data_IF_702277150509
#
_entry.id   IF_702277150509
#
_cell.length_a   1.000
_cell.length_b   1.000
_cell.length_c   1.000
_cell.angle_alpha   90.00
_cell.angle_beta   90.00
_cell.angle_gamma   90.00
#
_symmetry.space_group_name_H-M   'P 1'
#
loop_
_entity.id
_entity.type
_entity.pdbx_description
1 polymer ?
#
# COMPACT_ATOMS: atom_id res chain seq x y z
N UNK A 1 -2.79 6.43 -4.43
CA UNK A 1 -3.99 6.54 -4.58
C UNK A 1 -4.35 5.20 -5.50
N UNK A 2 -5.07 4.04 -5.36
CA UNK A 2 -5.49 2.86 -6.45
C UNK A 2 -6.87 2.94 -6.55
N UNK A 3 -7.27 3.18 -8.03
CA UNK A 3 -8.64 2.58 -8.62
C UNK A 3 -8.98 1.03 -9.05
N UNK A 4 -10.10 0.79 -8.17
CA UNK A 4 -10.55 -0.54 -8.82
C UNK A 4 -11.43 -0.65 -10.02
N UNK A 5 -10.62 -1.30 -11.05
CA UNK A 5 -10.98 -1.05 -12.60
C UNK A 5 -11.86 -2.39 -12.66
N UNK A 6 -11.22 -3.94 -12.54
CA UNK A 6 -11.42 -4.92 -12.75
C UNK A 6 -12.27 -5.27 -11.79
N UNK A 7 -13.25 -6.56 -12.37
CA UNK A 7 -14.01 -7.40 -11.89
C UNK A 7 -13.84 -7.01 -10.07
N UNK A 8 -15.09 -6.64 -9.71
CA UNK A 8 -14.95 -6.40 -7.95
C UNK A 8 -15.45 -7.78 -7.66
N UNK A 9 -14.24 -8.14 -6.36
CA UNK A 9 -14.75 -9.68 -5.89
C UNK A 9 -15.86 -9.26 -5.11
N UNK A 10 -16.49 -9.70 -4.12
CA UNK A 10 -17.84 -9.12 -3.14
C UNK A 10 -16.97 -8.90 -2.34
N UNK A 11 -16.02 -9.50 -1.64
CA UNK A 11 -15.45 -9.24 -0.57
C UNK A 11 -14.59 -8.00 -0.28
N UNK A 12 -14.33 -7.34 -1.32
CA UNK A 12 -13.47 -6.63 -1.52
C UNK A 12 -13.21 -5.09 -0.18
N UNK A 13 -14.73 -4.92 0.10
CA UNK A 13 -15.09 -3.86 1.38
C UNK A 13 -14.60 -4.26 2.46
N UNK A 14 -14.97 -5.62 2.90
CA UNK A 14 -14.96 -6.25 3.93
C UNK A 14 -13.37 -6.59 4.15
N UNK A 15 -12.44 -6.94 3.16
CA UNK A 15 -11.45 -7.37 3.28
C UNK A 15 -10.39 -5.90 3.55
N UNK A 16 -10.93 -4.82 2.57
CA UNK A 16 -10.04 -3.27 3.05
C UNK A 16 -10.32 -2.98 4.35
N UNK A 17 -11.65 -3.21 4.88
CA UNK A 17 -12.29 -2.77 6.22
C UNK A 17 -10.99 -3.29 7.23
N UNK A 18 -10.86 -4.88 7.14
CA UNK A 18 -10.43 -5.63 8.32
C UNK A 18 -8.67 -5.29 8.45
N UNK A 19 -8.35 -5.26 6.91
CA UNK A 19 -7.28 -5.14 6.91
C UNK A 19 -7.02 -3.02 8.02
N UNK A 20 -8.00 -1.76 7.40
CA UNK A 20 -7.50 -0.82 7.92
C UNK A 20 -7.95 -0.79 9.17
N UNK A 21 -9.10 -1.69 9.66
CA UNK A 21 -8.85 -2.02 11.30
C UNK A 21 -7.79 -2.10 12.15
N UNK A 22 -7.62 -3.50 11.31
CA UNK A 22 -6.26 -4.08 12.31
C UNK A 22 -4.74 -3.39 12.09
N UNK A 23 -4.65 -2.93 11.15
CA UNK A 23 -3.28 -1.36 10.53
C UNK A 23 -3.36 -0.25 12.05
N UNK A 24 -4.64 0.50 12.11
CA UNK A 24 -4.87 1.19 12.83
C UNK A 24 -4.82 0.34 14.62
N UNK A 25 -4.89 -0.41 14.75
CA UNK A 25 -4.65 -1.30 16.45
C UNK A 25 -3.48 -1.52 16.30
N UNK A 26 -2.48 -1.78 15.49
CA UNK A 26 -1.12 -2.57 15.73
C UNK A 26 -0.05 -1.20 15.37
N UNK A 27 -0.44 0.05 15.06
CA UNK A 27 0.26 1.09 15.23
C UNK A 27 1.80 1.07 14.91
N UNK A 28 1.80 0.15 13.24
CA UNK A 28 3.19 -0.12 13.40
C UNK A 28 3.97 1.06 12.76
N UNK A 29 5.15 1.89 12.70
CA UNK A 29 5.77 3.19 12.70
C UNK A 29 5.93 3.15 11.39
N UNK A 30 6.30 1.72 10.25
CA UNK A 30 6.82 1.69 9.12
C UNK A 30 5.17 1.30 8.25
N UNK A 31 4.30 1.26 8.35
CA UNK A 31 3.41 1.55 7.62
C UNK A 31 2.23 2.94 7.69
N UNK A 32 2.04 3.20 6.49
CA UNK A 32 0.53 4.20 6.57
C UNK A 32 -0.54 3.67 6.07
N UNK A 33 -1.66 5.07 7.15
CA UNK A 33 -2.65 4.40 6.86
C UNK A 33 -3.49 4.40 5.35
N UNK A 34 -4.60 4.19 5.50
CA UNK A 34 -5.15 4.14 3.86
C UNK A 34 -6.68 4.21 4.66
N UNK A 35 -7.85 5.13 3.47
CA UNK A 35 -9.07 4.94 3.85
C UNK A 35 -9.58 4.06 2.16
N UNK A 36 -10.79 3.49 2.59
CA UNK A 36 -11.52 2.85 1.32
C UNK A 36 -12.71 3.48 0.96
N UNK A 37 -12.58 3.60 -0.28
CA UNK A 37 -14.08 4.47 -0.45
C UNK A 37 -14.82 3.94 -1.20
N UNK A 38 -16.30 3.13 -1.40
CA UNK A 38 -17.39 2.36 -2.67
C UNK A 38 -17.03 3.18 -3.52
N UNK A 39 -17.39 4.26 -3.13
CA UNK A 39 -17.68 5.35 -4.32
C UNK A 39 -16.88 6.73 -4.09
N UNK A 40 -15.73 5.83 -4.89
CA UNK A 40 -14.93 6.82 -4.80
C UNK A 40 -14.65 8.20 -5.79
N UNK A 41 -14.44 7.50 -6.85
CA UNK A 41 -14.24 7.75 -8.20
C UNK A 41 -15.52 8.17 -9.19
N UNK A 42 -15.86 9.23 -9.75
CA UNK A 42 -17.33 8.87 -10.71
C UNK A 42 -16.71 8.78 -12.22
N UNK A 43 -16.57 8.16 -13.24
CA UNK A 43 -16.53 7.63 -14.16
C UNK A 43 -17.64 7.68 -15.38
N UNK A 44 -18.26 8.62 -15.67
CA UNK A 44 -19.37 8.77 -16.43
C UNK A 44 -20.48 8.51 -15.51
N UNK A 45 -21.54 7.57 -15.33
CA UNK A 45 -22.71 7.04 -14.75
C UNK A 45 -22.26 6.12 -13.13
N UNK A 46 -20.82 5.36 -13.28
CA UNK A 46 -20.93 4.73 -12.70
C UNK A 46 -19.41 5.13 -11.17
N UNK A 47 -20.32 4.68 -10.07
CA UNK A 47 -19.26 4.66 -9.04
C UNK A 47 -18.15 3.74 -9.26
N UNK A 48 -16.86 4.23 -8.99
CA UNK A 48 -15.64 2.92 -9.06
C UNK A 48 -15.30 3.05 -7.66
N UNK A 49 -14.93 2.20 -6.58
CA UNK A 49 -14.46 1.93 -5.69
C UNK A 49 -12.40 2.66 -5.47
N UNK A 50 -12.26 3.26 -4.47
CA UNK A 50 -10.51 4.04 -4.47
C UNK A 50 -10.37 3.37 -3.23
N UNK A 51 -9.15 2.88 -3.09
CA UNK A 51 -7.75 3.18 -1.60
C UNK A 51 -7.43 4.52 -1.79
N UNK A 52 -7.18 5.13 -0.81
CA UNK A 52 -6.90 6.22 -0.98
C UNK A 52 -5.76 6.05 0.43
N UNK A 53 -4.56 6.62 0.27
CA UNK A 53 -3.38 6.90 1.12
C UNK A 53 -2.59 8.27 1.17
N UNK A 54 -2.18 8.71 2.16
CA UNK A 54 -1.30 9.64 2.45
C UNK A 54 -0.10 9.53 1.17
N UNK A 55 0.61 10.55 0.66
CA UNK A 55 1.74 10.71 -0.30
C UNK A 55 2.50 10.39 0.18
N UNK A 56 3.62 9.29 0.08
CA UNK A 56 4.90 9.00 0.83
C UNK A 56 5.98 9.55 -0.35
N UNK A 57 7.19 10.65 0.65
CA UNK A 57 8.20 10.27 -0.38
C UNK A 57 9.25 9.36 -0.46
N UNK A 58 9.98 8.84 -1.45
CA UNK A 58 11.04 7.40 -1.82
C UNK A 58 11.14 7.02 -3.13
N UNK A 59 12.30 6.08 -2.63
CA UNK A 59 11.81 5.38 -4.03
C UNK A 59 11.12 3.95 -3.06
N UNK A 60 10.48 3.24 -4.71
CA UNK A 60 10.07 1.86 -4.51
C UNK A 60 11.09 0.72 -3.62
N UNK A 61 10.98 0.15 -3.47
CA UNK A 61 11.68 -1.32 -2.63
C UNK A 61 12.49 -1.83 -3.67
N UNK A 62 11.63 -1.85 -5.04
CA UNK A 62 11.96 -2.48 -6.14
C UNK A 62 12.89 -1.54 -7.06
N UNK A 63 12.73 -0.36 -7.37
CA UNK A 63 13.47 1.20 -8.01
C UNK A 63 14.76 0.97 -6.45
N UNK A 64 14.71 1.00 -5.47
CA UNK A 64 16.03 0.50 -4.70
C UNK A 64 16.91 -0.64 -4.88
N UNK A 65 16.58 -1.60 -5.44
CA UNK A 65 16.87 -2.48 -5.57
C UNK A 65 17.97 -2.31 -7.03
N UNK A 66 16.88 -2.44 -7.70
CA UNK A 66 17.45 -2.19 -9.12
C UNK A 66 18.51 -1.09 -9.71
N UNK A 67 18.80 -0.20 -8.50
CA UNK A 67 19.83 1.10 -8.48
C UNK A 67 20.94 0.18 -7.74
N UNK A 68 20.79 -0.29 -6.89
CA UNK A 68 21.84 -1.53 -6.33
C UNK A 68 22.14 -2.60 -6.16
N UNK A 69 22.16 -3.22 -7.57
CA UNK A 69 22.06 -4.51 -7.88
C UNK A 69 24.10 -5.09 -7.70
N UNK A 70 24.49 -3.91 -8.38
CA UNK A 70 25.80 -4.22 -8.06
C UNK A 70 26.99 -3.46 -6.80
N UNK A 71 25.71 -3.49 -5.59
CA UNK A 71 26.15 -2.59 -4.66
C UNK A 71 25.82 -3.57 -3.18
N UNK A 72 26.54 -5.18 -3.15
CA UNK A 72 25.70 -6.18 -2.15
C UNK A 72 25.63 -5.49 -0.74
N UNK A 73 26.44 -4.84 0.14
CA UNK A 73 26.38 -4.07 1.04
C UNK A 73 25.32 -2.54 1.75
N UNK A 74 24.85 -2.19 0.26
CA UNK A 74 23.59 -1.78 0.60
C UNK A 74 22.09 -2.56 0.37
N UNK A 75 22.12 -3.90 -0.45
CA UNK A 75 21.01 -4.57 -0.28
C UNK A 75 21.32 -5.60 0.95
N UNK A 76 22.42 -5.84 1.58
CA UNK A 76 22.25 -6.18 3.10
C UNK A 76 21.34 -5.73 4.07
N UNK A 77 22.21 -3.98 3.98
CA UNK A 77 21.43 -3.32 4.72
C UNK A 77 20.30 -3.08 4.59
N UNK A 78 19.62 -3.44 3.45
CA UNK A 78 17.69 -2.69 3.08
C UNK A 78 17.41 -4.32 4.08
N UNK A 79 18.06 -5.63 3.60
CA UNK A 79 17.31 -6.88 4.26
C UNK A 79 17.38 -6.46 5.77
N UNK A 80 18.44 -6.39 6.58
CA UNK A 80 18.68 -6.38 7.65
C UNK A 80 17.79 -5.52 8.35
N UNK A 81 17.29 -4.12 7.99
CA UNK A 81 16.44 -3.03 8.24
C UNK A 81 15.31 -3.68 7.79
N UNK A 82 15.25 -4.38 7.16
CA UNK A 82 13.50 -5.03 6.44
C UNK A 82 12.90 -5.82 7.64
N UNK A 83 14.25 -6.53 8.63
CA UNK A 83 13.56 -7.74 9.56
C UNK A 83 13.62 -6.79 10.92
N UNK A 84 13.95 -5.50 11.03
CA UNK A 84 13.61 -4.35 11.86
C UNK A 84 12.05 -3.98 11.97
N UNK A 85 11.46 -4.04 10.58
CA UNK A 85 10.33 -3.45 10.35
C UNK A 85 9.07 -4.25 10.64
N UNK A 86 9.25 -6.06 11.01
CA UNK A 86 8.68 -6.55 11.24
C UNK A 86 8.02 -7.20 12.84
#
# INVERSE_FOLDING_TARGET
MKCFTRALHPDLQARYTEISKHLAATRLPYAVGFTFQPQGIRVRSEWLPILKMEWIHGDSLVKHIEQNLRNPAALINLATRWIEMV
#
